data_IF_322378381530
#
_entry.id   IF_322378381530
#
_cell.length_a   1.000
_cell.length_b   1.000
_cell.length_c   1.000
_cell.angle_alpha   90.00
_cell.angle_beta   90.00
_cell.angle_gamma   90.00
#
_symmetry.space_group_name_H-M   'P 1'
#
loop_
_entity.id
_entity.type
_entity.pdbx_description
1 polymer ?
#
# COMPACT_ATOMS: atom_id res chain seq x y z
N UNK A 1 -7.37 -6.80 24.42
CA UNK A 1 -6.44 -6.00 25.36
C UNK A 1 -7.41 -5.43 26.48
N UNK A 2 -7.74 -4.13 26.44
CA UNK A 2 -8.65 -3.14 26.96
C UNK A 2 -10.41 -4.27 27.50
N UNK A 3 -10.60 -5.03 26.99
CA UNK A 3 -11.89 -6.26 27.14
C UNK A 3 -10.70 -7.23 28.51
N UNK A 4 -9.91 -7.14 28.73
CA UNK A 4 -9.41 -7.84 29.57
C UNK A 4 -9.16 -7.52 30.81
N UNK A 5 -8.53 -6.03 30.83
CA UNK A 5 -8.49 -5.14 31.93
C UNK A 5 -10.18 -5.03 32.24
N UNK A 6 -11.11 -4.63 31.51
CA UNK A 6 -12.62 -4.62 31.91
C UNK A 6 -12.92 -5.83 32.83
N UNK A 7 -12.66 -6.72 32.51
CA UNK A 7 -12.93 -8.10 32.74
C UNK A 7 -12.06 -8.22 34.55
N UNK A 8 -11.01 -8.05 34.30
CA UNK A 8 -9.92 -7.79 35.41
C UNK A 8 -10.68 -7.46 36.82
N UNK A 9 -10.80 -5.99 36.06
CA UNK A 9 -11.64 -4.79 37.20
C UNK A 9 -12.72 -6.01 37.98
N UNK A 10 -13.36 -5.83 36.78
CA UNK A 10 -15.09 -6.82 37.40
C UNK A 10 -15.07 -7.67 37.98
N UNK A 11 -14.19 -8.17 37.88
CA UNK A 11 -13.94 -10.05 38.26
C UNK A 11 -13.70 -9.20 39.81
N UNK A 12 -12.61 -8.46 40.20
CA UNK A 12 -12.40 -7.78 41.56
C UNK A 12 -13.16 -7.16 41.89
N UNK A 13 -14.03 -6.64 41.74
CA UNK A 13 -14.59 -5.83 42.66
C UNK A 13 -15.86 -6.80 42.84
N UNK A 14 -16.24 -7.56 41.88
CA UNK A 14 -17.40 -8.71 42.41
C UNK A 14 -17.03 -8.87 43.43
N UNK A 15 -15.24 -9.64 43.51
CA UNK A 15 -14.77 -10.27 44.67
C UNK A 15 -14.57 -9.74 45.91
N UNK A 16 -14.89 -8.10 45.82
CA UNK A 16 -14.81 -7.28 47.53
C UNK A 16 -15.92 -7.18 48.24
N UNK A 17 -15.66 -8.19 48.58
CA UNK A 17 -16.82 -8.57 49.96
C UNK A 17 -16.72 -7.26 50.94
N UNK A 18 -17.81 -6.48 50.54
CA UNK A 18 -18.36 -4.92 51.05
C UNK A 18 -18.06 -5.02 52.81
N UNK A 19 -18.64 -6.38 53.60
CA UNK A 19 -18.13 -6.42 55.05
C UNK A 19 -17.02 -6.48 55.52
N UNK A 20 -15.67 -7.56 54.19
CA UNK A 20 -14.48 -7.59 55.18
C UNK A 20 -13.56 -5.90 54.21
N UNK A 21 -14.12 -5.14 53.69
CA UNK A 21 -13.64 -3.94 53.52
C UNK A 21 -14.18 -3.19 54.88
N UNK A 22 -15.13 -3.14 55.55
CA UNK A 22 -15.96 -2.50 57.04
C UNK A 22 -14.74 -3.15 58.07
N UNK A 23 -14.42 -4.36 57.69
CA UNK A 23 -13.76 -4.65 58.79
C UNK A 23 -12.22 -4.93 59.32
N UNK A 24 -11.90 -4.09 58.34
CA UNK A 24 -10.03 -3.67 58.13
C UNK A 24 -9.49 -4.37 57.96
N UNK A 25 -9.87 -4.86 56.62
CA UNK A 25 -8.68 -5.92 56.21
C UNK A 25 -7.74 -4.73 55.27
N UNK A 26 -6.76 -4.18 55.98
CA UNK A 26 -5.99 -2.96 55.19
C UNK A 26 -5.09 -3.56 54.57
N UNK A 27 -3.87 -4.30 54.78
CA UNK A 27 -3.19 -5.04 53.87
C UNK A 27 -2.48 -5.61 52.78
N UNK A 28 -3.96 -6.28 52.40
CA UNK A 28 -4.38 -6.75 51.25
C UNK A 28 -4.82 -5.26 50.08
N UNK A 29 -5.48 -4.56 50.57
CA UNK A 29 -5.73 -3.12 49.73
C UNK A 29 -4.08 -2.41 48.82
N UNK A 30 -3.75 -2.33 49.70
CA UNK A 30 -2.33 -1.75 49.03
C UNK A 30 -1.73 -2.25 48.08
N UNK A 31 -1.37 -3.53 48.30
CA UNK A 31 -0.49 -4.12 47.46
C UNK A 31 -1.20 -4.25 46.09
N UNK A 32 -2.51 -4.43 46.14
CA UNK A 32 -3.35 -4.63 44.99
C UNK A 32 -3.83 -3.56 44.20
N UNK A 33 -3.75 -2.16 45.02
CA UNK A 33 -4.07 -0.97 44.29
C UNK A 33 -2.47 -0.50 43.72
N UNK A 34 -1.82 -0.50 44.19
CA UNK A 34 -0.15 -0.47 43.67
C UNK A 34 -0.28 -1.17 42.55
N UNK A 35 -0.24 -2.53 42.28
CA UNK A 35 -0.31 -3.28 40.68
C UNK A 35 -1.02 -2.47 39.75
N UNK A 36 -2.47 -2.65 39.86
CA UNK A 36 -3.21 -1.65 38.98
C UNK A 36 -2.68 -0.49 38.58
N UNK A 37 -2.01 0.24 39.39
CA UNK A 37 -1.82 1.66 39.05
C UNK A 37 -0.38 1.48 38.16
N UNK A 38 0.32 0.81 38.59
CA UNK A 38 1.29 0.42 37.92
C UNK A 38 1.04 -0.31 36.41
N UNK A 39 0.16 -1.16 36.79
CA UNK A 39 -0.27 -1.32 35.20
C UNK A 39 -1.00 -0.72 33.97
N UNK A 40 -1.55 0.33 35.00
CA UNK A 40 -2.29 1.29 33.92
C UNK A 40 -1.72 2.37 33.55
N UNK A 41 -0.39 2.79 34.47
CA UNK A 41 0.79 3.69 33.63
C UNK A 41 1.51 2.85 32.79
N UNK A 42 1.71 1.93 32.79
CA UNK A 42 2.87 1.49 31.83
C UNK A 42 1.28 1.31 30.54
N UNK A 43 -0.08 0.43 30.78
CA UNK A 43 -0.73 0.96 29.70
C UNK A 43 -0.82 2.36 29.08
N UNK A 44 -0.88 2.97 29.82
CA UNK A 44 -0.97 4.79 29.12
C UNK A 44 0.06 5.25 28.47
N UNK A 45 1.60 4.76 29.02
CA UNK A 45 2.85 4.67 27.66
C UNK A 45 3.16 3.74 27.01
N UNK A 46 2.39 2.47 26.70
CA UNK A 46 2.27 2.28 25.65
C UNK A 46 1.56 2.53 24.37
N UNK A 47 0.53 2.58 24.78
CA UNK A 47 -0.99 3.37 24.03
C UNK A 47 -0.35 4.91 23.42
N UNK A 48 0.35 5.38 24.31
CA UNK A 48 0.67 6.68 23.87
C UNK A 48 2.12 6.91 22.72
N UNK A 49 2.75 5.63 22.77
CA UNK A 49 3.76 5.26 21.84
C UNK A 49 3.18 4.72 20.60
N UNK A 50 2.38 4.25 21.03
CA UNK A 50 1.53 3.36 19.78
C UNK A 50 0.86 4.66 19.12
N UNK A 51 0.00 5.32 19.83
CA UNK A 51 -0.35 6.12 19.03
C UNK A 51 0.42 7.41 18.42
N UNK A 52 1.61 7.56 18.59
CA UNK A 52 2.46 8.38 18.45
C UNK A 52 3.05 7.88 16.70
N UNK A 53 3.73 6.52 17.05
CA UNK A 53 3.56 5.86 15.65
C UNK A 53 2.38 5.54 14.72
N UNK A 54 1.42 5.53 15.20
CA UNK A 54 0.08 5.03 14.21
C UNK A 54 -0.12 6.93 13.68
N UNK A 55 0.17 7.49 14.43
CA UNK A 55 -0.22 8.90 13.78
C UNK A 55 0.68 9.30 12.65
N UNK A 56 1.95 9.01 13.08
CA UNK A 56 3.58 9.58 12.30
C UNK A 56 3.33 8.32 10.76
N UNK A 57 3.33 7.46 10.89
CA UNK A 57 2.46 6.93 9.80
C UNK A 57 1.73 6.96 8.52
N UNK A 58 0.67 7.60 9.78
CA UNK A 58 -0.61 7.90 8.97
C UNK A 58 -0.57 9.42 8.12
N UNK A 59 0.17 9.94 8.54
CA UNK A 59 0.61 11.82 7.92
C UNK A 59 1.89 11.51 7.02
N UNK A 60 3.03 10.42 7.33
CA UNK A 60 3.55 9.80 6.01
C UNK A 60 3.13 9.20 4.81
N UNK A 61 1.91 8.52 5.07
CA UNK A 61 1.52 7.85 3.93
C UNK A 61 0.32 9.10 3.11
N UNK A 62 -0.63 9.62 4.14
CA UNK A 62 -1.40 10.63 3.44
C UNK A 62 -0.47 11.97 2.52
N UNK A 63 1.11 12.42 2.86
CA UNK A 63 1.88 13.31 2.09
C UNK A 63 1.54 12.78 0.40
N UNK A 64 1.71 11.17 0.47
CA UNK A 64 1.63 10.89 -0.90
C UNK A 64 0.62 10.85 -1.72
N UNK A 65 -0.91 11.33 -1.58
CA UNK A 65 -1.62 11.18 -2.01
C UNK A 65 -1.80 12.17 -3.54
N UNK A 66 -1.27 13.38 -3.11
CA UNK A 66 -1.27 14.14 -4.45
C UNK A 66 -0.04 13.47 -5.58
N UNK A 67 0.77 12.63 -5.36
CA UNK A 67 1.44 11.93 -5.98
C UNK A 67 0.67 10.82 -6.58
N UNK A 68 -0.72 10.31 -6.40
CA UNK A 68 -1.31 9.45 -6.99
C UNK A 68 -2.35 10.22 -7.49
N UNK A 69 -2.54 11.35 -7.58
CA UNK A 69 -3.94 11.50 -7.97
C UNK A 69 -3.78 11.84 -9.64
N UNK A 70 -2.60 11.43 -10.34
CA UNK A 70 -2.09 11.15 -11.67
C UNK A 70 -3.37 10.15 -12.16
N UNK A 71 -3.24 9.17 -10.89
CA UNK A 71 -4.07 7.65 -11.29
C UNK A 71 -5.54 7.62 -11.37
N UNK A 72 -6.33 8.89 -10.78
CA UNK A 72 -7.43 8.92 -10.83
C UNK A 72 -8.01 8.43 -11.31
N UNK A 73 -8.18 8.87 -12.86
CA UNK A 73 -9.15 8.00 -13.97
C UNK A 73 -8.53 7.05 -14.52
N UNK A 74 -7.54 5.92 -14.01
CA UNK A 74 -7.30 4.55 -14.29
C UNK A 74 -8.05 3.72 -13.04
N UNK A 75 -8.22 2.41 -13.62
CA UNK A 75 -8.37 1.48 -12.68
C UNK A 75 -7.17 0.00 -12.75
N UNK A 76 -7.80 -0.76 -11.84
CA UNK A 76 -6.57 -1.61 -11.87
C UNK A 76 -7.91 -2.97 -12.26
N UNK A 77 -7.60 -3.96 -13.41
CA UNK A 77 -7.98 -4.60 -14.15
C UNK A 77 -7.20 -5.85 -14.36
N UNK A 78 -7.64 -7.06 -13.73
CA UNK A 78 -7.01 -8.50 -14.07
C UNK A 78 -8.17 -9.20 -14.73
N UNK A 79 -7.16 -10.30 -15.58
CA UNK A 79 -8.06 -10.84 -16.09
C UNK A 79 -7.78 -12.48 -15.52
N UNK A 80 -8.64 -13.66 -15.35
CA UNK A 80 -8.26 -14.65 -15.46
C UNK A 80 -9.09 -16.06 -15.97
N UNK A 81 -9.02 -17.20 -16.43
CA UNK A 81 -9.70 -17.86 -17.32
C UNK A 81 -9.53 -19.34 -16.33
N UNK A 82 -10.71 -20.22 -16.36
CA UNK A 82 -11.17 -21.38 -15.70
C UNK A 82 -9.92 -22.37 -16.45
N UNK A 83 -8.87 -23.25 -15.30
CA UNK A 83 -8.53 -24.31 -15.82
C UNK A 83 -8.98 -25.36 -17.10
N UNK A 84 -10.15 -25.57 -16.82
CA UNK A 84 -10.43 -26.19 -18.26
C UNK A 84 -9.93 -25.51 -19.48
N UNK A 85 -9.66 -24.25 -19.57
CA UNK A 85 -9.23 -23.92 -20.71
C UNK A 85 -7.68 -24.14 -21.13
N UNK A 86 -6.96 -24.09 -20.07
CA UNK A 86 -5.70 -24.04 -19.78
C UNK A 86 -5.10 -25.86 -20.28
N UNK A 87 -5.93 -27.09 -19.95
CA UNK A 87 -5.73 -27.96 -20.40
C UNK A 87 -6.62 -28.57 -21.93
N UNK A 88 -7.13 -27.97 -22.26
CA UNK A 88 -7.36 -27.32 -24.21
C UNK A 88 -6.70 -26.64 -24.83
N UNK A 89 -5.38 -26.76 -25.28
CA UNK A 89 -4.84 -25.72 -25.92
C UNK A 89 -5.67 -25.24 -26.99
N UNK A 90 -6.55 -25.53 -27.69
CA UNK A 90 -7.08 -25.49 -29.15
C UNK A 90 -8.43 -24.00 -28.39
N UNK A 91 -8.92 -24.61 -27.59
CA UNK A 91 -10.21 -23.79 -26.61
C UNK A 91 -9.73 -22.45 -26.45
N UNK A 92 -8.18 -22.93 -25.54
CA UNK A 92 -7.19 -21.70 -25.45
C UNK A 92 -7.37 -20.83 -26.25
N UNK A 93 -6.47 -20.94 -27.50
CA UNK A 93 -6.27 -20.25 -28.73
C UNK A 93 -7.38 -19.89 -29.65
N UNK A 94 -8.49 -20.83 -29.40
CA UNK A 94 -9.52 -20.00 -30.29
C UNK A 94 -10.87 -19.34 -29.56
N UNK A 95 -10.80 -19.55 -28.24
CA UNK A 95 -11.73 -18.82 -27.37
C UNK A 95 -11.40 -17.37 -26.52
N UNK A 96 -10.49 -17.92 -25.76
CA UNK A 96 -10.15 -16.77 -24.54
C UNK A 96 -8.95 -15.62 -25.60
N UNK A 97 -8.03 -16.43 -26.04
CA UNK A 97 -6.98 -15.19 -26.82
C UNK A 97 -7.96 -14.49 -27.50
N UNK A 98 -8.66 -14.57 -28.28
CA UNK A 98 -9.09 -13.98 -29.51
C UNK A 98 -9.87 -12.59 -29.15
N UNK A 99 -10.78 -12.97 -27.30
CA UNK A 99 -11.11 -12.11 -26.59
C UNK A 99 -10.47 -11.20 -26.20
N UNK A 100 -9.73 -11.63 -25.65
CA UNK A 100 -8.71 -11.31 -24.58
C UNK A 100 -7.61 -9.89 -25.26
N UNK A 101 -7.48 -10.49 -26.81
CA UNK A 101 -6.74 -9.83 -27.33
C UNK A 101 -7.31 -8.44 -27.98
N UNK A 102 -9.01 -8.69 -28.02
CA UNK A 102 -10.18 -7.70 -28.61
C UNK A 102 -9.93 -6.44 -27.30
N UNK A 103 -10.29 -6.98 -26.17
CA UNK A 103 -10.39 -6.36 -24.99
C UNK A 103 -9.06 -5.85 -24.90
N UNK A 104 -7.83 -6.22 -25.06
CA UNK A 104 -6.60 -5.24 -25.05
C UNK A 104 -6.56 -3.98 -25.79
N UNK A 105 -6.75 -4.27 -27.27
CA UNK A 105 -6.76 -3.17 -28.61
C UNK A 105 -7.92 -2.74 -28.56
N UNK A 106 -9.55 -2.45 -27.46
CA UNK A 106 -10.18 -1.51 -27.55
C UNK A 106 -9.97 -0.98 -26.26
N UNK A 107 -9.41 -1.04 -25.07
CA UNK A 107 -8.42 -0.74 -23.77
C UNK A 107 -7.33 0.31 -24.07
N UNK A 108 -6.61 -0.43 -24.97
CA UNK A 108 -5.35 0.39 -25.55
C UNK A 108 -6.17 1.81 -26.54
N UNK A 109 -6.87 1.77 -27.33
CA UNK A 109 -7.33 2.69 -28.22
C UNK A 109 -8.04 4.03 -27.44
N UNK A 110 -8.84 3.30 -26.26
CA UNK A 110 -9.67 4.40 -24.95
C UNK A 110 -8.67 4.86 -24.40
N UNK A 111 -7.10 4.64 -24.11
CA UNK A 111 -6.51 5.41 -23.51
C UNK A 111 -5.96 4.72 -22.41
N UNK A 112 -5.83 3.52 -22.25
CA UNK A 112 -5.53 2.37 -21.22
C UNK A 112 -3.90 2.46 -21.05
N UNK A 113 -3.28 2.86 -20.01
CA UNK A 113 -2.02 2.73 -19.63
C UNK A 113 -1.59 1.31 -19.48
N UNK A 114 -0.55 0.88 -20.29
CA UNK A 114 0.35 -0.25 -19.78
C UNK A 114 1.61 0.42 -19.09
N UNK A 115 2.00 -0.54 -17.73
CA UNK A 115 2.96 -0.54 -17.00
C UNK A 115 2.94 -1.67 -16.56
N UNK A 116 3.79 -2.31 -17.54
CA UNK A 116 4.46 -3.88 -17.34
C UNK A 116 5.64 -3.92 -16.86
N UNK A 117 5.84 -4.12 -15.65
CA UNK A 117 7.43 -4.35 -14.67
C UNK A 117 7.27 -5.68 -14.62
N UNK A 118 8.34 -6.29 -14.83
CA UNK A 118 8.32 -8.35 -15.39
C UNK A 118 8.64 -8.71 -13.60
N UNK A 119 9.79 -7.70 -13.15
CA UNK A 119 9.94 -7.91 -11.94
C UNK A 119 9.71 -6.94 -10.74
N UNK A 120 8.80 -6.32 -10.60
CA UNK A 120 7.58 -5.94 -9.46
C UNK A 120 7.72 -6.50 -8.26
N UNK A 121 8.77 -7.10 -7.85
CA UNK A 121 8.45 -7.77 -6.58
C UNK A 121 7.01 -7.57 -5.38
N UNK A 122 6.55 -8.81 -5.90
CA UNK A 122 5.57 -9.28 -4.64
C UNK A 122 6.52 -9.19 -3.33
N UNK A 123 6.06 -8.54 -2.24
CA UNK A 123 6.17 -8.76 -0.87
C UNK A 123 6.18 -10.26 -0.67
N UNK A 124 7.36 -11.05 -0.27
CA UNK A 124 7.91 -12.35 0.27
C UNK A 124 8.62 -13.12 -0.59
N UNK A 125 8.57 -12.67 -1.92
CA UNK A 125 9.60 -13.98 -3.48
C UNK A 125 11.05 -12.99 -2.53
N UNK A 126 12.05 -14.43 -1.96
CA UNK A 126 13.19 -14.43 -2.03
C UNK A 126 13.95 -14.28 -3.82
N UNK A 127 14.44 -13.09 -3.98
CA UNK A 127 14.66 -12.59 -5.09
C UNK A 127 16.09 -13.20 -5.30
N UNK A 128 16.24 -14.33 -6.23
CA UNK A 128 17.22 -14.96 -6.58
C UNK A 128 18.28 -14.06 -7.74
N UNK A 129 19.11 -13.57 -6.88
CA UNK A 129 19.89 -12.38 -7.33
C UNK A 129 20.91 -12.50 -9.02
N UNK A 130 21.23 -14.21 -9.08
CA UNK A 130 21.13 -15.38 -10.22
C UNK A 130 19.96 -14.74 -11.47
N UNK A 131 18.88 -14.76 -10.88
CA UNK A 131 17.76 -14.66 -11.79
C UNK A 131 17.94 -12.60 -12.17
N UNK A 132 17.99 -11.95 -11.25
CA UNK A 132 18.19 -10.59 -11.54
C UNK A 132 19.30 -10.18 -12.37
N UNK A 133 20.36 -10.97 -12.34
CA UNK A 133 21.48 -10.45 -13.39
C UNK A 133 21.72 -11.36 -14.60
N UNK A 134 20.25 -12.00 -14.79
CA UNK A 134 19.42 -12.11 -16.16
C UNK A 134 19.22 -11.68 -16.79
N UNK A 135 18.19 -10.52 -16.03
CA UNK A 135 17.48 -9.69 -16.69
C UNK A 135 17.90 -8.75 -17.18
N UNK A 136 17.28 -7.90 -18.18
CA UNK A 136 17.89 -6.77 -18.75
C UNK A 136 17.75 -5.41 -17.47
N UNK A 137 18.42 -4.68 -17.01
CA UNK A 137 18.82 -3.49 -16.52
C UNK A 137 18.77 -4.35 -15.18
N UNK A 138 19.03 -5.49 -14.89
CA UNK A 138 18.84 -6.40 -13.29
C UNK A 138 17.62 -6.38 -12.78
N UNK A 139 16.22 -6.33 -13.83
CA UNK A 139 15.16 -5.87 -13.47
C UNK A 139 13.97 -5.04 -13.40
N UNK A 140 14.91 -3.64 -13.73
CA UNK A 140 14.91 -2.15 -13.43
C UNK A 140 13.93 -1.89 -14.51
N UNK A 141 13.22 -2.20 -15.24
CA UNK A 141 12.47 -1.85 -16.18
C UNK A 141 11.14 -1.95 -16.67
N UNK A 142 10.07 -1.19 -17.38
CA UNK A 142 8.79 -1.44 -17.65
C UNK A 142 9.19 -1.21 -19.45
N UNK A 143 7.66 -2.63 -19.47
CA UNK A 143 7.18 -2.57 -20.92
C UNK A 143 5.95 -1.57 -20.71
N UNK A 144 5.94 -0.49 -21.77
CA UNK A 144 4.81 1.16 -21.85
C UNK A 144 4.44 1.50 -23.02
N UNK A 145 3.03 1.68 -22.84
CA UNK A 145 2.68 1.76 -24.63
C UNK A 145 2.67 3.61 -24.51
N UNK A 146 2.24 4.20 -25.66
CA UNK A 146 2.10 5.37 -25.78
C UNK A 146 1.49 6.16 -25.21
N UNK A 147 0.00 5.58 -24.52
CA UNK A 147 -0.63 6.44 -23.52
C UNK A 147 0.26 6.39 -22.33
N UNK A 148 0.52 6.06 -22.05
CA UNK A 148 2.11 6.00 -20.60
C UNK A 148 2.83 7.24 -20.64
N UNK A 149 3.54 7.30 -22.16
CA UNK A 149 4.31 8.33 -22.56
C UNK A 149 3.39 9.64 -22.73
N UNK A 150 2.67 9.94 -23.05
CA UNK A 150 1.76 11.11 -22.84
C UNK A 150 1.58 11.67 -20.85
N UNK A 151 1.88 10.89 -20.59
CA UNK A 151 1.04 11.34 -19.16
C UNK A 151 2.44 11.16 -18.15
N UNK A 152 3.37 10.43 -18.47
CA UNK A 152 4.64 10.63 -17.97
C UNK A 152 5.13 11.62 -17.34
N UNK A 153 4.75 12.62 -18.14
CA UNK A 153 5.73 14.17 -17.72
C UNK A 153 7.33 13.96 -18.24
N UNK A 154 8.23 12.93 -18.40
CA UNK A 154 9.66 12.69 -18.81
C UNK A 154 9.78 13.54 -19.84
N UNK A 155 11.32 14.02 -19.43
CA UNK A 155 12.59 14.64 -20.39
C UNK A 155 13.38 13.93 -20.43
N UNK A 156 13.88 14.07 -22.46
CA UNK A 156 15.09 13.46 -23.07
C UNK A 156 16.17 14.41 -22.35
N UNK A 157 17.44 14.15 -22.34
CA UNK A 157 18.65 14.92 -22.41
C UNK A 157 18.70 16.42 -22.52
N UNK A 158 18.23 16.24 -24.01
CA UNK A 158 17.81 17.58 -25.05
C UNK A 158 16.33 18.62 -24.34
N UNK A 159 15.80 18.11 -23.19
CA UNK A 159 14.89 18.80 -22.23
C UNK A 159 13.63 18.24 -23.48
N UNK A 160 12.87 17.48 -24.27
CA UNK A 160 11.74 17.59 -24.66
C UNK A 160 11.74 16.58 -24.22
N UNK A 161 10.05 16.59 -24.20
CA UNK A 161 9.35 15.99 -23.88
C UNK A 161 9.49 14.11 -23.78
N UNK A 162 9.07 13.38 -23.52
CA UNK A 162 9.18 11.88 -24.14
C UNK A 162 7.70 11.61 -24.88
N UNK A 163 6.71 12.18 -25.00
CA UNK A 163 5.16 12.33 -25.33
C UNK A 163 5.40 12.40 -27.00
N UNK A 164 6.98 13.02 -27.54
CA UNK A 164 7.09 13.27 -28.94
C UNK A 164 7.62 12.57 -29.66
N UNK A 165 7.72 11.33 -29.28
CA UNK A 165 8.38 9.95 -29.51
C UNK A 165 7.27 9.16 -30.28
N UNK A 166 7.41 9.07 -31.80
CA UNK A 166 6.53 8.11 -32.20
C UNK A 166 6.65 6.89 -32.32
N UNK A 167 6.22 5.82 -31.65
CA UNK A 167 6.59 4.17 -32.22
C UNK A 167 5.85 4.35 -33.53
N UNK A 168 6.80 3.77 -33.94
CA UNK A 168 6.69 3.06 -35.25
C UNK A 168 6.33 1.89 -35.07
N UNK A 169 6.16 1.09 -36.72
CA UNK A 169 5.90 0.04 -36.92
C UNK A 169 7.20 -0.64 -36.77
N UNK A 170 7.27 -1.98 -35.69
CA UNK A 170 8.87 -3.11 -35.58
C UNK A 170 9.58 -1.98 -35.42
N UNK A 171 9.37 -0.74 -34.04
CA UNK A 171 10.37 -0.12 -32.94
C UNK A 171 9.63 0.11 -32.14
N UNK A 172 10.83 -0.16 -31.16
CA UNK A 172 11.35 0.05 -29.48
C UNK A 172 11.87 1.09 -29.30
N UNK A 173 10.82 1.97 -28.51
CA UNK A 173 11.99 2.89 -27.87
C UNK A 173 12.40 2.59 -26.68
N UNK A 174 13.78 2.72 -26.41
CA UNK A 174 14.08 2.30 -24.73
C UNK A 174 14.64 3.34 -24.49
N UNK A 175 13.85 4.41 -23.03
CA UNK A 175 14.42 5.21 -22.64
C UNK A 175 14.91 5.06 -20.99
N UNK A 176 16.20 5.47 -21.23
CA UNK A 176 17.14 5.12 -20.07
C UNK A 176 17.84 6.17 -19.40
N UNK A 177 17.01 6.17 -17.82
CA UNK A 177 17.62 7.27 -17.28
C UNK A 177 19.53 7.24 -17.22
N UNK A 178 19.71 8.53 -17.20
CA UNK A 178 21.35 9.57 -17.30
C UNK A 178 22.49 8.45 -16.73
N UNK A 179 21.95 8.29 -15.27
CA UNK A 179 22.95 7.07 -14.58
C UNK A 179 22.93 5.82 -14.98
N UNK A 180 22.22 4.94 -15.31
CA UNK A 180 21.94 3.61 -16.21
C UNK A 180 22.31 3.49 -16.96
N UNK A 181 24.18 2.36 -16.66
CA UNK A 181 24.73 1.78 -17.74
C UNK A 181 23.67 0.74 -18.67
N UNK A 182 23.52 1.10 -20.54
CA UNK A 182 23.46 0.09 -20.72
C UNK A 182 24.55 -0.86 -21.40
N UNK A 183 24.42 -2.21 -21.06
CA UNK A 183 25.60 -3.10 -21.18
C UNK A 183 25.11 -3.97 -22.63
N UNK A 184 25.71 -4.75 -23.20
CA UNK A 184 25.71 -5.34 -24.30
C UNK A 184 24.74 -6.65 -24.23
N UNK A 185 24.60 -7.19 -22.98
CA UNK A 185 23.42 -8.17 -22.27
C UNK A 185 21.95 -7.63 -22.50
N UNK A 186 22.01 -6.50 -21.97
CA UNK A 186 21.00 -5.81 -21.76
C UNK A 186 19.78 -5.32 -23.51
N UNK A 187 21.16 -4.83 -24.15
CA UNK A 187 20.64 -4.65 -25.52
C UNK A 187 20.53 -6.00 -26.20
N UNK A 188 21.01 -7.02 -26.06
CA UNK A 188 20.83 -8.59 -26.71
C UNK A 188 19.40 -8.96 -26.05
N UNK A 189 18.80 -8.51 -24.68
CA UNK A 189 17.94 -9.42 -23.84
C UNK A 189 16.66 -8.68 -24.26
N UNK A 190 16.91 -7.24 -24.57
CA UNK A 190 15.87 -6.54 -25.01
C UNK A 190 15.33 -6.84 -26.74
N UNK A 191 16.70 -6.88 -27.70
CA UNK A 191 16.89 -7.38 -28.89
C UNK A 191 15.54 -9.10 -28.74
N UNK A 192 16.10 -9.87 -28.07
CA UNK A 192 15.26 -11.14 -27.91
C UNK A 192 14.13 -11.14 -27.77
N UNK A 193 13.45 -9.87 -26.53
CA UNK A 193 11.91 -9.77 -25.92
C UNK A 193 11.58 -9.13 -27.60
N UNK A 194 11.42 -8.10 -28.46
CA UNK A 194 11.56 -7.85 -29.30
C UNK A 194 11.23 -8.88 -30.45
N UNK A 195 11.96 -9.57 -30.44
CA UNK A 195 11.81 -10.54 -31.88
C UNK A 195 10.35 -12.08 -31.19
N UNK A 196 10.90 -12.09 -30.06
CA UNK A 196 10.31 -12.94 -29.47
C UNK A 196 8.62 -12.72 -28.80
N UNK A 197 8.30 -11.07 -28.92
CA UNK A 197 6.82 -10.13 -28.68
C UNK A 197 6.55 -10.05 -30.48
N UNK A 198 6.97 -10.33 -31.79
CA UNK A 198 6.83 -9.45 -33.01
C UNK A 198 6.99 -10.78 -33.55
N UNK A 199 6.81 -12.05 -33.80
CA UNK A 199 7.45 -12.98 -34.20
C UNK A 199 6.97 -13.23 -36.00
N UNK A 200 5.49 -12.74 -35.98
CA UNK A 200 4.54 -12.81 -37.19
C UNK A 200 5.04 -11.94 -37.71
N UNK A 201 5.91 -10.41 -37.49
CA UNK A 201 6.31 -10.01 -38.30
C UNK A 201 7.96 -10.02 -38.94
N UNK A 202 8.16 -10.44 -40.08
CA UNK A 202 8.83 -10.19 -40.15
C UNK A 202 9.59 -8.98 -41.39
N UNK A 203 10.51 -8.48 -40.78
CA UNK A 203 11.12 -7.12 -40.91
C UNK A 203 12.12 -6.57 -40.41
N UNK A 204 12.81 -5.71 -40.56
CA UNK A 204 13.61 -5.08 -39.95
C UNK A 204 13.33 -4.58 -38.36
N UNK A 205 14.35 -4.89 -37.28
CA UNK A 205 13.78 -4.52 -36.24
C UNK A 205 14.75 -3.36 -35.82
N UNK A 206 14.14 -2.31 -35.17
CA UNK A 206 14.45 -1.20 -34.91
C UNK A 206 14.34 -0.58 -32.94
N UNK A 207 15.26 -1.13 -32.47
CA UNK A 207 15.31 -0.41 -30.91
C UNK A 207 16.03 0.76 -31.32
N UNK A 208 15.58 1.75 -30.87
CA UNK A 208 16.09 3.27 -30.58
C UNK A 208 16.48 3.59 -29.01
N UNK A 209 17.60 3.83 -28.60
CA UNK A 209 17.62 4.31 -27.12
C UNK A 209 17.57 5.53 -27.19
N UNK A 210 17.22 6.18 -26.07
CA UNK A 210 17.39 7.62 -26.16
C UNK A 210 17.51 8.09 -23.94
N UNK A 211 18.55 8.74 -23.86
CA UNK A 211 18.56 9.23 -22.54
C UNK A 211 17.92 10.24 -22.44
N UNK A 212 17.09 9.95 -20.72
CA UNK A 212 16.76 10.75 -20.05
C UNK A 212 17.26 11.65 -19.30
N UNK A 213 16.40 12.93 -18.98
CA UNK A 213 17.28 13.46 -17.75
C UNK A 213 17.92 13.61 -16.86
N UNK A 214 18.44 13.70 -15.82
CA UNK A 214 18.49 13.37 -14.58
C UNK A 214 17.40 13.38 -13.70
N UNK A 215 17.21 12.66 -12.76
CA UNK A 215 16.57 12.96 -11.44
C UNK A 215 14.87 12.88 -11.81
N UNK A 216 14.81 12.30 -12.48
CA UNK A 216 13.32 12.00 -13.25
C UNK A 216 13.35 10.51 -12.17
N UNK A 217 12.07 10.44 -11.89
CA UNK A 217 11.10 9.35 -11.78
C UNK A 217 10.15 9.02 -12.31
N UNK A 218 9.93 7.33 -12.36
CA UNK A 218 8.70 6.79 -13.00
C UNK A 218 7.48 6.52 -12.26
N UNK A 219 6.38 7.19 -12.33
CA UNK A 219 5.41 6.55 -11.94
C UNK A 219 4.84 4.41 -11.89
N UNK A 220 4.78 4.28 -11.58
CA UNK A 220 4.33 2.73 -11.68
C UNK A 220 3.14 2.48 -11.52
N UNK A 221 1.87 3.38 -11.20
CA UNK A 221 0.56 2.75 -11.43
C UNK A 221 0.30 1.49 -10.52
N UNK A 222 1.23 0.90 -9.91
CA UNK A 222 1.14 0.11 -9.16
C UNK A 222 0.44 -0.29 -7.44
N UNK A 223 -0.90 -0.06 -7.23
CA UNK A 223 -1.49 0.69 -6.18
C UNK A 223 -0.91 -0.99 -5.43
N UNK A 224 -0.87 -2.09 -5.85
CA UNK A 224 -0.28 -3.62 -4.80
C UNK A 224 1.25 -3.38 -4.23
N UNK A 225 2.05 -2.07 -4.55
CA UNK A 225 3.01 -2.26 -3.74
C UNK A 225 3.20 -1.03 -2.48
N UNK A 226 3.91 -0.54 -1.89
CA UNK A 226 3.91 0.30 -0.76
C UNK A 226 3.34 1.88 -1.75
N UNK A 227 2.90 2.38 -0.79
CA UNK A 227 2.11 4.09 -1.40
C UNK A 227 3.61 4.78 -1.59
N UNK A 228 4.28 4.76 -0.67
CA UNK A 228 5.57 5.56 -0.68
C UNK A 228 6.73 5.08 -1.83
N UNK A 229 6.49 4.07 -2.76
CA UNK A 229 7.16 3.47 -3.37
C UNK A 229 6.61 3.27 -4.93
N UNK A 230 5.40 4.19 -5.44
CA UNK A 230 4.93 4.79 -6.62
C UNK A 230 6.03 5.60 -7.74
N UNK A 231 7.01 5.93 -7.16
CA UNK A 231 8.03 6.76 -7.56
C UNK A 231 9.20 6.29 -7.86
N UNK A 232 9.55 5.27 -8.77
CA UNK A 232 10.59 4.84 -9.26
C UNK A 232 12.07 5.56 -9.67
N UNK A 233 12.79 5.44 -9.23
CA UNK A 233 13.93 5.84 -9.81
C UNK A 233 15.20 5.14 -10.71
N UNK A 234 15.68 5.35 -11.42
CA UNK A 234 16.71 4.90 -12.13
C UNK A 234 16.01 3.53 -12.71
N UNK A 235 14.75 3.65 -13.59
CA UNK A 235 14.05 2.82 -14.29
C UNK A 235 13.92 3.23 -15.34
N UNK A 236 13.92 1.65 -16.30
CA UNK A 236 13.89 1.63 -17.67
C UNK A 236 12.87 1.85 -18.15
N UNK A 237 12.66 2.64 -19.33
CA UNK A 237 11.00 2.60 -20.24
C UNK A 237 11.32 1.61 -21.63
N UNK A 238 10.42 0.81 -21.72
CA UNK A 238 10.62 0.29 -22.93
C UNK A 238 9.48 -0.10 -23.50
N UNK A 239 9.01 1.87 -24.38
CA UNK A 239 8.09 2.06 -25.33
C UNK A 239 7.72 1.13 -26.57
N UNK A 240 6.49 0.37 -26.14
CA UNK A 240 6.13 -0.81 -27.11
C UNK A 240 5.00 -0.10 -28.17
N UNK A 241 4.58 -0.36 -29.17
CA UNK A 241 3.27 -0.30 -30.17
C UNK A 241 2.36 -1.48 -29.58
N UNK A 242 1.34 -1.46 -28.88
CA UNK A 242 0.90 -2.59 -28.38
C UNK A 242 -0.41 -3.49 -29.33
N UNK A 243 -0.61 -2.79 -30.47
CA UNK A 243 -1.42 -3.23 -31.32
C UNK A 243 -0.12 -4.60 -32.27
N UNK A 244 0.78 -4.07 -32.42
CA UNK A 244 1.95 -5.00 -32.83
C UNK A 244 2.63 -6.54 -31.57
N UNK A 245 1.90 -6.46 -30.47
CA UNK A 245 2.54 -6.97 -29.75
C UNK A 245 1.64 -8.62 -30.12
N UNK A 246 2.24 -9.65 -29.96
CA UNK A 246 1.54 -10.81 -30.20
C UNK A 246 0.42 -10.70 -29.01
N UNK A 247 -0.75 -11.81 -29.47
CA UNK A 247 -1.87 -11.72 -27.96
C UNK A 247 -2.11 -12.82 -27.40
N UNK A 248 -1.31 -14.01 -27.54
CA UNK A 248 -1.29 -15.19 -26.62
C UNK A 248 -0.10 -15.41 -25.48
N UNK A 249 0.64 -14.31 -25.85
CA UNK A 249 2.11 -14.51 -25.10
C UNK A 249 2.38 -12.99 -24.33
N UNK A 250 3.88 -13.25 -23.61
CA UNK A 250 4.46 -12.06 -23.26
C UNK A 250 3.68 -10.87 -22.62
N UNK A 251 4.06 -10.31 -23.11
CA UNK A 251 3.25 -8.52 -22.62
C UNK A 251 2.41 -8.61 -22.48
N UNK A 252 1.14 -8.76 -23.67
CA UNK A 252 -0.45 -8.71 -23.69
C UNK A 252 -0.99 -9.08 -22.41
N UNK A 253 -1.17 -10.74 -22.60
CA UNK A 253 -1.30 -11.51 -21.94
C UNK A 253 -1.15 -11.21 -20.41
N UNK A 254 0.35 -11.13 -20.08
CA UNK A 254 0.70 -10.86 -18.76
C UNK A 254 0.80 -9.58 -18.01
N UNK A 255 0.33 -8.57 -18.88
CA UNK A 255 -0.36 -7.47 -18.58
C UNK A 255 -1.75 -7.11 -18.32
N UNK A 256 -2.83 -7.83 -18.84
CA UNK A 256 -4.00 -8.61 -18.34
C UNK A 256 -4.09 -9.35 -17.14
N UNK A 257 -3.35 -10.36 -17.16
CA UNK A 257 -3.38 -11.47 -16.05
C UNK A 257 -3.51 -10.65 -14.38
N UNK A 258 -1.66 -9.71 -14.86
CA UNK A 258 -1.63 -9.39 -13.54
C UNK A 258 -1.84 -7.92 -13.09
N UNK A 259 -2.98 -7.19 -13.64
CA UNK A 259 -3.44 -5.91 -13.49
C UNK A 259 -2.35 -4.85 -13.51
N UNK A 260 -1.26 -4.96 -15.03
CA UNK A 260 -0.48 -4.13 -15.65
C UNK A 260 -1.50 -3.15 -16.59
N UNK A 261 -1.91 -3.45 -17.16
CA UNK A 261 -2.97 -2.51 -18.12
C UNK A 261 -3.99 -1.67 -17.29
N UNK A 262 -4.13 -0.53 -17.42
CA UNK A 262 -4.58 -0.03 -16.54
C UNK A 262 -5.63 0.88 -17.47
N UNK A 263 -6.81 0.83 -17.33
CA UNK A 263 -7.86 1.27 -18.32
C UNK A 263 -8.34 2.88 -18.09
N UNK A 264 -8.69 3.40 -18.69
CA UNK A 264 -9.08 5.21 -18.43
C UNK A 264 -10.60 4.89 -18.19
N UNK A 265 -11.04 5.45 -17.26
CA UNK A 265 -12.42 5.37 -16.35
C UNK A 265 -12.48 7.09 -16.33
N UNK A 266 -14.32 7.02 -17.03
CA UNK A 266 -14.31 8.52 -16.76
C UNK A 266 -14.78 8.97 -15.34
N UNK A 267 -15.35 7.61 -14.41
CA UNK A 267 -16.15 7.78 -13.36
C UNK A 267 -15.28 6.80 -12.32
N UNK A 268 -14.22 7.11 -11.76
CA UNK A 268 -13.15 5.92 -10.69
C UNK A 268 -14.38 5.02 -10.05
N UNK A 269 -15.18 5.84 -9.24
CA UNK A 269 -16.29 5.45 -8.10
C UNK A 269 -17.22 4.14 -9.14
N UNK A 270 -16.77 3.94 -10.58
CA UNK A 270 -17.82 3.51 -11.36
C UNK A 270 -17.07 2.77 -12.30
N UNK A 271 -15.41 2.02 -12.08
CA UNK A 271 -14.67 1.93 -12.66
C UNK A 271 -15.98 0.67 -13.50
N UNK A 272 -15.98 -0.29 -13.46
CA UNK A 272 -16.57 -1.37 -14.47
C UNK A 272 -17.71 -0.92 -15.15
N UNK A 273 -18.57 -0.03 -14.59
CA UNK A 273 -19.85 0.54 -15.20
C UNK A 273 -19.21 1.30 -16.16
N UNK A 274 -18.04 2.41 -16.02
CA UNK A 274 -17.25 2.62 -17.07
C UNK A 274 -16.56 2.00 -18.45
N UNK A 275 -16.47 0.43 -18.17
CA UNK A 275 -15.58 -0.31 -19.28
C UNK A 275 -17.05 -1.08 -19.34
N UNK A 276 -17.72 -1.33 -19.30
CA UNK A 276 -19.55 -1.99 -19.17
C UNK A 276 -19.08 -2.81 -20.78
N UNK A 277 -19.54 -1.33 -21.78
CA UNK A 277 -19.32 -1.50 -23.13
C UNK A 277 -18.28 -1.89 -23.91
N UNK A 278 -17.24 -1.73 -23.65
CA UNK A 278 -15.88 -2.09 -24.36
C UNK A 278 -15.88 -4.07 -23.91
N UNK A 279 -16.41 -3.92 -22.64
CA UNK A 279 -16.34 -5.78 -22.21
C UNK A 279 -17.51 -6.61 -22.69
N UNK A 280 -18.41 -6.01 -23.22
CA UNK A 280 -19.52 -6.55 -23.69
C UNK A 280 -19.47 -7.15 -25.40
N UNK A 281 -18.84 -5.79 -26.08
CA UNK A 281 -18.79 -5.64 -27.52
C UNK A 281 -17.06 -6.78 -27.20
N UNK A 282 -16.69 -7.06 -26.66
CA UNK A 282 -15.79 -7.63 -26.48
C UNK A 282 -15.94 -9.14 -26.41
N UNK A 283 -16.93 -9.90 -25.33
CA UNK A 283 -17.31 -10.87 -25.16
C UNK A 283 -16.18 -10.94 -23.68
N UNK A 284 -15.95 -10.21 -23.33
CA UNK A 284 -14.94 -10.63 -22.28
C UNK A 284 -15.05 -11.01 -20.78
N UNK A 285 -16.28 -10.56 -20.96
CA UNK A 285 -16.93 -10.62 -19.11
C UNK A 285 -16.45 -11.68 -18.37
N UNK A 286 -16.58 -13.06 -19.12
CA UNK A 286 -16.15 -14.11 -18.22
C UNK A 286 -15.02 -14.22 -17.72
N UNK A 287 -14.39 -13.58 -18.50
CA UNK A 287 -12.43 -13.41 -17.85
C UNK A 287 -12.19 -12.47 -17.04
N UNK A 288 -13.24 -11.50 -16.58
CA UNK A 288 -12.60 -10.50 -15.94
C UNK A 288 -12.73 -10.86 -14.36
N UNK A 289 -11.86 -10.96 -13.40
CA UNK A 289 -11.61 -11.03 -12.18
C UNK A 289 -11.68 -10.24 -11.52
N UNK A 290 -11.40 -9.06 -11.83
CA UNK A 290 -11.90 -7.84 -10.51
C UNK A 290 -11.71 -6.62 -11.51
N UNK A 291 -12.06 -5.39 -11.54
CA UNK A 291 -11.81 -4.36 -11.65
C UNK A 291 -12.05 -3.20 -10.41
N UNK A 292 -11.33 -2.47 -10.04
CA UNK A 292 -11.65 -1.41 -9.34
C UNK A 292 -10.53 -0.02 -9.88
N UNK A 293 -10.82 1.24 -8.77
CA UNK A 293 -10.39 2.67 -9.34
C UNK A 293 -9.10 2.34 -8.22
N UNK A 294 -7.72 2.20 -9.20
CA UNK A 294 -6.24 2.93 -8.67
C UNK A 294 -6.21 3.33 -7.13
N UNK A 295 -6.58 5.16 -7.76
CA UNK A 295 -6.81 5.84 -6.57
C UNK A 295 -7.69 5.45 -5.52
N UNK A 296 -9.01 5.29 -5.35
CA UNK A 296 -9.61 4.79 -4.64
C UNK A 296 -9.02 3.68 -3.52
N UNK A 297 -8.35 2.93 -4.45
CA UNK A 297 -7.75 1.53 -3.50
C UNK A 297 -6.73 2.04 -2.89
N UNK A 298 -5.64 3.05 -3.12
CA UNK A 298 -5.10 4.13 -2.13
C UNK A 298 -5.54 4.98 -1.29
N UNK A 299 -6.41 5.60 -1.27
CA UNK A 299 -6.95 6.40 -0.27
C UNK A 299 -7.64 4.90 0.53
N UNK A 300 -8.17 4.09 0.44
CA UNK A 300 -8.86 3.02 1.28
C UNK A 300 -7.85 2.73 2.03
N UNK A 301 -6.56 2.37 1.47
CA UNK A 301 -5.57 1.62 2.40
C UNK A 301 -4.92 3.14 3.15
N UNK A 302 -4.80 4.36 2.88
CA UNK A 302 -4.50 5.43 3.84
C UNK A 302 -5.82 5.67 5.27
N UNK A 303 -7.18 5.37 4.72
CA UNK A 303 -8.24 5.52 5.45
C UNK A 303 -8.16 4.10 6.55
N UNK A 304 -7.36 3.39 5.82
CA UNK A 304 -6.69 2.13 7.00
C UNK A 304 -6.01 2.53 8.13
N UNK A 305 -4.94 3.10 7.45
CA UNK A 305 -4.16 3.90 8.64
C UNK A 305 -4.57 4.78 9.51
N UNK A 306 -5.74 5.62 8.94
CA UNK A 306 -6.35 6.63 9.61
C UNK A 306 -7.28 6.18 10.99
N UNK A 307 -7.58 4.95 10.75
CA UNK A 307 -8.60 4.74 11.28
C UNK A 307 -7.97 3.39 12.57
N UNK A 308 -6.86 3.17 12.13
CA UNK A 308 -5.95 2.63 13.23
C UNK A 308 -5.49 3.37 14.11
N UNK A 309 -4.79 4.42 13.55
CA UNK A 309 -4.44 5.58 14.30
C UNK A 309 -5.52 6.10 15.34
N UNK A 310 -6.50 6.14 14.65
CA UNK A 310 -7.79 6.62 15.86
C UNK A 310 -8.14 5.94 16.54
N UNK A 311 -8.14 4.43 16.42
CA UNK A 311 -8.53 3.46 17.61
C UNK A 311 -7.38 3.62 18.65
N UNK A 312 -5.85 3.58 18.24
CA UNK A 312 -4.92 4.13 19.64
C UNK A 312 -5.05 5.44 19.94
N UNK A 313 -5.68 6.39 19.71
CA UNK A 313 -5.72 7.50 20.17
C UNK A 313 -6.86 7.94 21.15
N UNK A 314 -7.82 6.94 20.88
CA UNK A 314 -9.26 6.98 21.55
C UNK A 314 -8.81 5.78 22.71
N UNK A 315 -8.06 4.99 22.59
CA UNK A 315 -7.62 3.93 23.80
C UNK A 315 -6.47 4.56 24.62
N UNK A 316 -5.73 5.32 24.55
CA UNK A 316 -5.06 6.54 25.18
C UNK A 316 -5.73 7.39 26.21
N UNK A 317 -6.80 7.90 25.55
CA UNK A 317 -7.81 8.96 26.27
C UNK A 317 -8.58 8.47 26.93
N UNK A 318 -9.14 6.99 26.79
CA UNK A 318 -9.80 6.06 28.05
C UNK A 318 -8.53 5.70 28.48
N UNK A 319 -7.79 5.17 28.31
CA UNK A 319 -6.58 4.77 29.72
C UNK A 319 -6.07 5.79 30.46
N UNK A 320 -6.04 7.25 30.06
CA UNK A 320 -5.68 8.56 30.77
C UNK A 320 -6.99 8.79 31.82
N UNK A 321 -8.53 8.88 31.06
CA UNK A 321 -9.48 8.82 32.23
C UNK A 321 -9.68 7.84 33.34
N UNK A 322 -9.31 6.44 33.25
CA UNK A 322 -8.77 5.29 34.12
C UNK A 322 -8.21 5.41 34.69
N UNK A 323 -7.02 5.83 34.91
CA UNK A 323 -5.38 6.47 35.45
C UNK A 323 -6.08 7.98 36.60
N UNK A 324 -6.84 8.75 36.00
CA UNK A 324 -7.08 9.86 36.83
C UNK A 324 -8.07 9.56 37.36
N UNK A 325 -8.78 8.65 37.31
CA UNK A 325 -10.10 7.98 38.07
C UNK A 325 -9.73 7.39 39.17
N UNK A 326 -8.76 6.07 39.07
CA UNK A 326 -7.96 5.53 39.84
C UNK A 326 -6.88 6.70 41.06
N UNK A 327 -6.39 7.30 40.32
CA UNK A 327 -5.28 8.24 41.12
C UNK A 327 -6.92 9.36 42.09
N UNK A 328 -7.79 9.49 41.85
CA UNK A 328 -8.96 10.44 42.47
C UNK A 328 -9.22 9.55 43.77
N UNK A 329 -9.63 8.18 43.55
CA UNK A 329 -10.46 7.19 44.08
C UNK A 329 -8.96 7.44 45.54
N UNK A 330 -7.77 7.09 44.82
CA UNK A 330 -6.77 6.59 45.63
C UNK A 330 -6.25 7.84 46.89
N UNK A 331 -6.89 8.85 46.45
CA UNK A 331 -6.30 10.28 47.14
C UNK A 331 -7.52 10.19 48.07
N UNK A 332 -8.72 10.31 48.05
CA UNK A 332 -9.92 10.14 48.57
C UNK A 332 -9.97 9.22 49.34
N UNK A 333 -9.67 7.81 49.75
CA UNK A 333 -8.90 6.94 50.22
C UNK A 333 -8.04 6.94 51.48
N UNK A 334 -7.06 7.68 50.76
CA UNK A 334 -5.94 8.02 51.81
C UNK A 334 -6.27 9.05 52.85
N UNK A 335 -7.18 10.38 52.38
CA UNK A 335 -7.90 11.34 53.04
C UNK A 335 -8.78 10.95 54.25
N UNK A 336 -9.84 9.71 53.69
CA UNK A 336 -10.55 9.43 54.89
C UNK A 336 -9.66 8.46 55.53
N UNK A 337 -9.40 7.45 55.36
CA UNK A 337 -7.98 6.90 56.30
C UNK A 337 -6.73 7.44 57.08
N UNK A 338 -6.56 8.59 56.73
CA UNK A 338 -6.03 9.49 57.60
C UNK A 338 -6.15 11.14 58.09
N UNK A 339 -7.30 11.52 57.96
CA UNK A 339 -7.65 12.53 57.95
C UNK A 339 -7.67 13.27 59.50
N UNK A 340 -8.39 12.71 60.36
CA UNK A 340 -8.08 12.85 61.63
C UNK A 340 -6.76 13.04 62.21
N UNK A 341 -5.79 12.41 62.08
CA UNK A 341 -4.10 12.66 62.11
C UNK A 341 -4.31 13.59 61.28
N UNK A 342 -4.30 13.96 60.38
CA UNK A 342 -3.77 14.75 59.32
C UNK A 342 -4.11 16.41 60.28
N UNK A 343 -5.73 16.65 61.03
CA UNK A 343 -5.90 17.53 61.34
C UNK A 343 -5.27 17.72 62.68
N UNK A 344 -5.41 16.85 63.33
CA UNK A 344 -4.24 16.82 64.22
C UNK A 344 -2.73 16.89 64.36
N UNK A 345 -2.42 16.43 63.21
CA UNK A 345 -0.82 17.23 63.76
C UNK A 345 -1.22 18.79 62.64
N UNK A 346 -2.21 18.87 62.29
CA UNK A 346 -1.85 20.33 61.47
C UNK A 346 -2.40 21.30 62.76
N UNK A 347 -3.73 21.00 63.62
CA UNK A 347 -3.61 21.65 64.58
C UNK A 347 -2.10 21.91 65.80
N UNK A 348 -1.32 20.81 65.96
CA UNK A 348 -0.43 20.77 66.83
C UNK A 348 0.74 21.61 66.07
N UNK A 349 0.48 22.40 64.66
CA UNK A 349 1.91 22.91 64.29
C UNK A 349 2.55 22.30 62.88
N UNK A 350 2.70 21.62 62.75
CA UNK A 350 3.06 20.99 61.80
C UNK A 350 2.64 21.03 60.54
N UNK A 351 3.79 21.75 59.72
CA UNK A 351 3.79 21.59 58.32
C UNK A 351 3.48 20.93 57.02
N UNK A 352 3.09 20.62 55.95
CA UNK A 352 2.42 19.53 55.01
C UNK A 352 3.73 18.74 54.89
N UNK A 353 4.81 19.20 54.51
CA UNK A 353 6.37 18.12 54.24
C UNK A 353 5.92 17.40 55.98
N UNK A 354 6.15 18.28 56.98
CA UNK A 354 6.60 17.23 58.13
C UNK A 354 5.35 16.18 58.27
N UNK A 355 4.24 16.46 57.99
CA UNK A 355 3.06 15.15 57.97
C UNK A 355 3.46 14.15 56.84
N UNK A 356 4.22 14.42 56.25
CA UNK A 356 4.11 13.51 54.66
C UNK A 356 5.41 12.78 54.64
N UNK A 357 6.67 13.46 55.61
CA UNK A 357 7.81 13.25 54.76
C UNK A 357 8.02 11.92 55.91
N UNK A 358 7.66 11.38 56.90
CA UNK A 358 7.64 10.19 57.17
C UNK A 358 7.18 9.21 57.19
N UNK A 359 7.41 8.28 55.32
CA UNK A 359 7.02 7.40 55.14
C UNK A 359 8.08 6.59 54.02
#
# INVERSE_FOLDING_TARGET
>A
LISIEFILIYLKLKGINVIALLKGYRRSYHRSSFFIKTGSIVMVLYLAIVSILGLTDYLSMRQYIPTWESSKYYANMACAWSWSYEKDDDKFHEIVIPKLNNLWNSLDDSGAILFNAPNVRKEGMNDDEEYLNQQPFQGNYAYVNKNYLHIANLLDKDTNKIEQYKIHENEWIVFVPEDVKITELDKEKIHEDHIFQNIKKQGTIIETYVRLKDNQSVFSFDSGKRIDEANLKNYVLVAVNGKELLPDHGIKLSSLVNGQLHPYVKEPSRAYESLKDIIEETESEPFILYISSVYDDIVSRIDEYKMEASIYVIGLVLSIVILATLLKIDKETYFYNHGQRIDVSRLLGYGFFDIHHKK
#
